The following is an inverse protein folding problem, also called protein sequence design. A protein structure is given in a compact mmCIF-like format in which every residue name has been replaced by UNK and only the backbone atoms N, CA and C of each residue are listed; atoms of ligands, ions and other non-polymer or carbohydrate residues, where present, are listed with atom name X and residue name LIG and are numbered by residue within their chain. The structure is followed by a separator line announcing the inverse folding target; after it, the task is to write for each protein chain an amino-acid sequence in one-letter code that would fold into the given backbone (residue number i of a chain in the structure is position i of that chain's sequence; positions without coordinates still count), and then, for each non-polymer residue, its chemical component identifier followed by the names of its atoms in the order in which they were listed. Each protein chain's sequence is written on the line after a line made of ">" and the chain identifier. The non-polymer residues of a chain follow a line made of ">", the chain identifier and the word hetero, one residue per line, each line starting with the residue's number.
data_IF_030269408147
#
_entry.id   IF_030269408147
#
_cell.length_a   1.000
_cell.length_b   1.000
_cell.length_c   1.000
_cell.angle_alpha   90.00
_cell.angle_beta   90.00
_cell.angle_gamma   90.00
#
_symmetry.space_group_name_H-M   'P 1'
#
loop_
_entity.id
_entity.type
_entity.pdbx_description
1 polymer ?
#
# COMPACT_ATOMS: atom_id res chain seq x y z
N UNK A 1 15.95 64.50 -22.09
CA UNK A 1 14.93 64.21 -23.33
C UNK A 1 14.88 62.56 -23.46
N UNK A 2 14.10 62.05 -24.23
CA UNK A 2 13.75 60.27 -23.88
C UNK A 2 14.86 59.64 -24.98
N UNK A 3 15.41 58.55 -24.90
CA UNK A 3 16.21 58.20 -25.47
C UNK A 3 16.05 57.62 -27.09
N UNK A 4 14.96 57.38 -27.27
CA UNK A 4 14.41 57.17 -28.29
C UNK A 4 14.15 57.94 -29.66
N UNK A 5 14.25 59.29 -29.15
CA UNK A 5 13.25 60.79 -30.24
C UNK A 5 13.80 60.83 -31.14
N UNK A 6 15.41 60.25 -31.54
CA UNK A 6 15.92 60.21 -32.83
C UNK A 6 15.64 59.35 -33.83
N UNK A 7 15.05 58.39 -33.34
CA UNK A 7 14.48 57.01 -33.97
C UNK A 7 12.87 56.49 -34.13
N UNK A 8 12.05 57.47 -33.12
CA UNK A 8 10.44 56.82 -32.85
C UNK A 8 9.78 58.35 -32.44
N UNK A 9 8.08 58.27 -33.14
CA UNK A 9 7.87 59.00 -32.48
C UNK A 9 7.18 58.91 -31.45
N UNK A 10 6.67 59.68 -30.62
CA UNK A 10 5.89 59.88 -29.25
C UNK A 10 5.15 58.82 -29.10
N UNK A 11 4.13 59.01 -30.24
CA UNK A 11 3.18 57.66 -29.67
C UNK A 11 3.52 55.85 -29.78
N UNK A 12 4.36 55.85 -30.74
CA UNK A 12 5.14 54.67 -31.06
C UNK A 12 6.26 54.28 -29.57
N UNK A 13 6.75 54.98 -29.14
CA UNK A 13 7.65 55.12 -27.83
C UNK A 13 6.53 54.44 -26.67
N UNK A 14 5.36 55.17 -26.69
CA UNK A 14 4.43 55.27 -25.72
C UNK A 14 3.53 53.72 -25.69
N UNK A 15 3.36 53.57 -26.75
CA UNK A 15 3.12 51.93 -27.28
C UNK A 15 3.99 50.95 -26.88
N UNK A 16 5.15 51.05 -27.02
CA UNK A 16 5.88 50.02 -27.24
C UNK A 16 6.52 49.98 -25.29
N UNK A 17 6.69 51.32 -24.51
CA UNK A 17 6.33 50.85 -23.11
C UNK A 17 4.94 50.37 -22.66
N UNK A 18 4.08 50.57 -22.96
CA UNK A 18 3.00 50.15 -22.74
C UNK A 18 2.62 48.70 -22.97
N UNK A 19 2.98 48.26 -24.21
CA UNK A 19 3.22 46.64 -24.65
C UNK A 19 3.85 46.18 -23.59
N UNK A 20 5.12 46.46 -23.23
CA UNK A 20 6.37 45.86 -22.56
C UNK A 20 5.58 45.34 -21.13
N UNK A 21 5.17 46.28 -20.34
CA UNK A 21 4.61 46.76 -19.21
C UNK A 21 3.24 45.72 -19.29
N UNK A 22 2.20 45.37 -20.29
CA UNK A 22 1.77 44.29 -20.15
C UNK A 22 1.68 43.09 -20.28
N UNK A 23 2.76 43.02 -21.09
CA UNK A 23 3.59 41.49 -21.66
C UNK A 23 4.39 40.83 -19.93
N UNK A 24 5.18 42.11 -19.84
CA UNK A 24 5.46 41.81 -18.28
C UNK A 24 4.58 41.56 -17.15
N UNK A 25 3.30 41.92 -17.15
CA UNK A 25 2.45 41.89 -16.45
C UNK A 25 1.74 40.45 -16.60
N UNK A 26 1.89 40.08 -17.54
CA UNK A 26 1.25 38.54 -18.03
C UNK A 26 2.16 37.80 -17.56
N UNK A 27 3.03 37.86 -17.68
CA UNK A 27 4.24 36.87 -17.22
C UNK A 27 4.90 36.94 -15.97
N UNK A 28 4.06 37.69 -15.41
CA UNK A 28 3.75 38.10 -13.56
C UNK A 28 2.81 37.09 -13.16
N UNK A 29 1.55 37.25 -13.72
CA UNK A 29 0.82 36.87 -13.45
C UNK A 29 0.93 35.34 -13.66
N UNK A 30 0.91 35.10 -14.83
CA UNK A 30 1.58 33.35 -15.31
C UNK A 30 2.57 32.71 -13.77
N UNK A 31 3.44 33.63 -13.85
CA UNK A 31 4.44 33.31 -12.43
C UNK A 31 3.57 33.03 -11.59
N UNK A 32 3.06 33.76 -11.24
CA UNK A 32 2.35 33.75 -9.76
C UNK A 32 1.22 32.59 -9.61
N UNK A 33 0.39 32.13 -10.66
CA UNK A 33 -0.59 31.48 -11.02
C UNK A 33 -0.06 29.89 -10.95
N UNK A 34 1.42 29.59 -11.67
CA UNK A 34 1.73 28.44 -11.58
C UNK A 34 2.30 28.41 -10.12
N UNK A 35 3.15 28.89 -9.17
CA UNK A 35 3.35 29.00 -8.03
C UNK A 35 2.05 28.66 -7.07
N UNK A 36 0.67 29.25 -7.50
CA UNK A 36 -0.01 29.01 -6.44
C UNK A 36 -0.70 27.55 -6.83
N UNK A 37 -0.53 27.23 -8.19
CA UNK A 37 -1.71 25.87 -8.41
C UNK A 37 -0.27 24.79 -7.54
N UNK A 38 0.56 24.86 -7.82
CA UNK A 38 1.29 23.99 -7.11
C UNK A 38 1.70 23.75 -5.58
N UNK A 39 1.74 25.11 -4.93
CA UNK A 39 1.10 25.43 -3.43
C UNK A 39 0.03 24.30 -3.32
N UNK A 40 -1.24 25.20 -3.79
CA UNK A 40 -2.69 23.77 -3.76
C UNK A 40 -2.45 22.80 -4.01
N UNK A 41 -1.64 22.25 -4.90
CA UNK A 41 -1.39 20.83 -5.24
C UNK A 41 -0.85 20.02 -3.79
N UNK A 42 0.21 20.31 -3.56
CA UNK A 42 0.92 19.93 -2.10
C UNK A 42 0.21 20.14 -1.15
N UNK A 43 -0.55 21.23 -0.80
CA UNK A 43 -1.35 21.16 0.11
C UNK A 43 -2.20 20.15 0.07
N UNK A 44 -2.86 19.71 -0.92
CA UNK A 44 -3.83 18.65 -1.07
C UNK A 44 -3.06 17.57 -1.04
N UNK A 45 -2.10 17.12 -1.70
CA UNK A 45 -1.28 15.56 -1.21
C UNK A 45 -0.99 15.86 0.40
N UNK A 46 -1.06 16.42 0.91
CA UNK A 46 -0.60 16.28 2.33
C UNK A 46 -1.51 15.97 3.14
N UNK A 47 -3.22 16.58 2.72
CA UNK A 47 -4.36 16.54 3.75
C UNK A 47 -4.69 15.34 3.01
N UNK A 48 -4.19 14.43 1.90
CA UNK A 48 -5.14 13.41 1.60
C UNK A 48 -4.26 12.16 2.23
N UNK A 49 -2.44 12.65 2.42
CA UNK A 49 -1.51 11.11 2.39
C UNK A 49 -2.10 11.31 4.15
N UNK A 50 -2.14 12.63 5.30
CA UNK A 50 -3.00 12.42 6.46
C UNK A 50 -4.18 11.92 6.96
N UNK A 51 -5.22 12.40 6.07
CA UNK A 51 -6.14 11.77 5.64
C UNK A 51 -6.24 10.16 5.93
N UNK A 52 -5.37 9.49 4.74
CA UNK A 52 -5.36 8.15 4.66
C UNK A 52 -4.80 7.32 5.86
N UNK A 53 -3.27 7.69 5.69
CA UNK A 53 -3.23 7.59 7.46
C UNK A 53 -3.60 7.42 8.62
N UNK A 54 -4.50 7.97 9.29
CA UNK A 54 -5.59 8.75 9.93
C UNK A 54 -6.28 7.12 10.03
N UNK A 55 -6.87 7.20 8.85
CA UNK A 55 -8.21 5.54 8.41
C UNK A 55 -7.21 4.69 8.61
N UNK A 56 -6.28 4.31 8.05
CA UNK A 56 -5.57 2.58 7.68
C UNK A 56 -4.69 2.60 9.09
N UNK A 57 -4.57 3.73 10.10
CA UNK A 57 -3.85 3.56 11.37
C UNK A 57 -5.24 3.01 12.20
N UNK A 58 -6.27 3.49 12.21
CA UNK A 58 -7.28 3.46 12.77
C UNK A 58 -8.25 1.77 12.45
N UNK A 59 -8.08 1.54 11.43
CA UNK A 59 -8.31 0.43 11.04
C UNK A 59 -7.19 -1.02 11.22
N UNK A 60 -6.08 -0.61 11.24
CA UNK A 60 -4.87 -1.52 11.80
C UNK A 60 -5.10 -1.67 13.05
N UNK A 61 -5.09 -0.75 13.88
CA UNK A 61 -5.48 -0.87 15.27
C UNK A 61 -6.86 -1.55 15.66
N UNK A 62 -7.42 -1.50 15.28
CA UNK A 62 -9.10 -2.57 14.93
C UNK A 62 -8.70 -3.97 14.64
N UNK A 63 -7.78 -4.04 13.71
CA UNK A 63 -7.47 -5.79 13.44
C UNK A 63 -6.49 -5.74 14.30
N UNK A 64 -5.54 -5.26 15.10
CA UNK A 64 -4.56 -6.14 16.33
C UNK A 64 -5.43 -6.13 17.56
N UNK A 65 -6.59 -5.47 18.05
CA UNK A 65 -7.53 -5.84 18.65
C UNK A 65 -8.60 -7.02 18.60
N UNK A 66 -8.73 -7.23 17.33
CA UNK A 66 -10.04 -8.32 16.84
C UNK A 66 -9.18 -9.53 16.07
N UNK A 67 -7.77 -9.80 16.20
CA UNK A 67 -6.96 -11.29 15.69
C UNK A 67 -7.13 -12.01 17.03
N UNK A 68 -7.36 -13.03 16.83
CA UNK A 68 -8.26 -14.28 17.95
C UNK A 68 -6.81 -15.03 18.22
N UNK A 69 -6.56 -15.41 19.22
CA UNK A 69 -5.06 -16.45 19.64
C UNK A 69 -5.50 -17.60 18.66
N UNK A 70 -4.26 -18.25 18.44
CA UNK A 70 -4.31 -19.68 17.84
C UNK A 70 -5.12 -20.51 18.36
N UNK A 71 -5.09 -20.55 19.49
CA UNK A 71 -6.31 -21.72 20.15
C UNK A 71 -7.80 -21.04 20.01
N UNK A 72 -8.01 -19.71 20.31
CA UNK A 72 -9.56 -19.58 20.03
C UNK A 72 -10.08 -19.63 18.63
N UNK A 73 -8.95 -19.29 17.30
CA UNK A 73 -9.08 -19.48 16.29
C UNK A 73 -9.37 -21.25 15.66
N UNK A 74 -8.73 -21.84 16.04
CA UNK A 74 -9.39 -23.13 16.30
C UNK A 74 -10.33 -23.51 16.59
N UNK A 75 -10.62 -23.31 17.65
CA UNK A 75 -11.96 -23.64 18.59
C UNK A 75 -13.05 -22.82 17.78
N UNK A 76 -12.95 -21.85 17.20
CA UNK A 76 -14.07 -20.89 16.82
C UNK A 76 -13.96 -21.69 14.91
N UNK A 77 -12.83 -22.60 14.28
CA UNK A 77 -13.16 -23.30 12.84
C UNK A 77 -14.03 -24.35 13.45
N UNK A 78 -13.48 -24.90 14.45
CA UNK A 78 -14.22 -26.43 14.90
C UNK A 78 -15.40 -26.15 15.50
N UNK A 79 -16.23 -24.89 16.00
CA UNK A 79 -17.47 -24.60 16.02
C UNK A 79 -18.29 -24.47 14.54
N UNK A 80 -17.60 -24.15 13.64
CA UNK A 80 -18.18 -23.80 12.48
C UNK A 80 -18.53 -25.06 11.67
N UNK A 81 -17.27 -25.56 11.76
CA UNK A 81 -17.53 -26.87 11.01
C UNK A 81 -18.46 -27.89 11.52
N UNK A 82 -19.07 -27.99 13.04
CA UNK A 82 -19.77 -28.83 13.94
C UNK A 82 -21.58 -27.88 13.03
N UNK A 83 -21.29 -26.85 12.55
CA UNK A 83 -22.85 -25.91 12.29
C UNK A 83 -23.42 -25.63 13.62
N UNK A 84 -22.69 -25.60 14.49
CA UNK A 84 -23.47 -24.97 15.89
C UNK A 84 -23.19 -23.60 15.90
N UNK A 85 -22.45 -23.13 15.19
CA UNK A 85 -21.63 -21.65 15.17
C UNK A 85 -22.04 -20.77 13.63
N UNK A 86 -22.64 -19.87 13.72
CA UNK A 86 -22.95 -19.34 12.40
C UNK A 86 -21.97 -17.76 12.40
N UNK A 87 -21.05 -17.56 11.78
CA UNK A 87 -19.83 -16.33 12.59
C UNK A 87 -20.68 -14.92 12.07
N UNK A 88 -20.44 -13.85 13.18
CA UNK A 88 -20.97 -12.98 12.67
C UNK A 88 -19.79 -12.26 12.39
N UNK A 89 -19.37 -11.93 11.12
CA UNK A 89 -18.08 -11.15 11.16
C UNK A 89 -18.65 -9.60 10.83
N UNK A 90 -17.66 -8.37 11.19
CA UNK A 90 -18.10 -7.83 11.35
C UNK A 90 -17.62 -6.71 9.64
N UNK A 91 -19.11 -5.96 9.34
CA UNK A 91 -18.98 -5.87 8.06
C UNK A 91 -17.68 -4.22 7.80
N UNK A 92 -16.74 -4.36 8.13
CA UNK A 92 -15.78 -3.28 8.42
C UNK A 92 -16.04 -2.20 7.16
N UNK A 93 -16.81 -1.35 7.19
CA UNK A 93 -16.92 -0.32 6.75
C UNK A 93 -16.01 1.32 7.22
N UNK A 94 -15.01 0.62 6.79
CA UNK A 94 -13.33 1.20 7.01
C UNK A 94 -12.65 2.09 6.06
N UNK A 95 -13.42 2.12 4.75
CA UNK A 95 -13.04 2.77 3.55
C UNK A 95 -13.52 3.86 2.85
N UNK A 96 -13.93 4.86 4.03
CA UNK A 96 -15.05 6.26 4.03
C UNK A 96 -13.80 7.18 2.81
N UNK A 97 -12.64 7.44 3.33
CA UNK A 97 -12.20 8.36 3.14
C UNK A 97 -11.65 8.16 1.79
N UNK A 98 -11.01 6.50 1.82
CA UNK A 98 -10.34 6.13 0.36
C UNK A 98 -11.52 5.81 -0.83
N UNK A 99 -12.55 5.72 -0.63
CA UNK A 99 -13.48 5.99 -1.61
C UNK A 99 -13.86 7.47 -1.65
N UNK A 100 -14.15 8.14 -1.12
CA UNK A 100 -14.02 9.28 -1.12
C UNK A 100 -12.91 10.10 -2.46
N UNK A 101 -11.96 9.64 -2.01
CA UNK A 101 -10.26 10.62 -2.82
C UNK A 101 -9.48 9.44 -3.52
N UNK A 102 -10.27 7.96 -4.08
CA UNK A 102 -9.31 7.50 -4.89
C UNK A 102 -9.57 7.82 -6.42
N UNK A 103 -10.21 8.85 -6.30
CA UNK A 103 -10.35 8.99 -8.18
C UNK A 103 -9.27 10.39 -7.94
N UNK A 104 -8.87 10.77 -6.54
CA UNK A 104 -7.65 11.95 -6.80
C UNK A 104 -6.44 10.87 -5.98
N UNK A 105 -6.06 9.59 -6.09
CA UNK A 105 -4.79 8.85 -5.97
C UNK A 105 -3.92 9.53 -6.90
N UNK A 106 -4.11 9.80 -8.34
CA UNK A 106 -2.84 10.50 -8.96
C UNK A 106 -2.30 11.62 -8.84
N UNK A 107 -2.66 12.02 -7.52
CA UNK A 107 -1.96 13.28 -6.92
C UNK A 107 -1.13 12.81 -5.93
N UNK A 108 -0.87 11.72 -5.26
CA UNK A 108 0.07 10.45 -4.23
C UNK A 108 0.86 10.80 -5.06
N UNK A 109 2.50 10.54 -4.81
CA UNK A 109 3.22 9.77 -5.36
C UNK A 109 3.50 8.30 -5.35
N UNK A 110 3.99 7.99 -6.95
CA UNK A 110 3.88 7.24 -7.37
C UNK A 110 4.79 5.97 -6.17
N UNK A 111 5.85 5.67 -5.02
CA UNK A 111 5.86 4.82 -4.18
C UNK A 111 5.11 4.77 -2.99
N UNK A 112 3.98 5.32 -3.30
CA UNK A 112 2.70 5.75 -1.87
C UNK A 112 1.70 4.98 -2.21
N UNK A 113 1.46 4.93 -4.14
CA UNK A 113 0.03 4.43 -4.41
C UNK A 113 -0.17 2.74 -4.21
N UNK A 114 0.82 2.20 -4.41
CA UNK A 114 1.21 0.57 -4.43
C UNK A 114 0.54 -0.09 -3.18
N UNK A 115 1.44 0.21 -2.08
CA UNK A 115 0.98 0.05 -1.19
C UNK A 115 -0.45 -0.16 -0.32
N UNK A 116 -0.84 1.81 -0.81
CA UNK A 116 -2.52 1.98 -0.37
C UNK A 116 -3.48 0.84 -1.15
N UNK A 117 -3.05 0.98 -2.69
CA UNK A 117 -4.13 0.16 -3.22
C UNK A 117 -4.24 -1.58 -3.28
N UNK A 118 -3.16 -1.73 -2.44
CA UNK A 118 -3.05 -3.35 -1.96
C UNK A 118 -3.56 -3.57 -0.73
N UNK A 119 -3.57 -2.62 0.28
CA UNK A 119 -4.06 -2.70 1.91
C UNK A 119 -5.67 -2.32 1.35
N UNK A 120 -6.06 -1.24 0.57
CA UNK A 120 -7.68 -1.71 0.13
C UNK A 120 -8.34 -2.51 -0.67
N UNK A 121 -7.01 -2.95 -1.45
CA UNK A 121 -8.08 -4.55 -2.15
C UNK A 121 -8.41 -5.47 -1.80
N UNK A 122 -7.50 -5.94 -0.42
CA UNK A 122 -7.08 -6.89 0.65
C UNK A 122 -8.63 -7.23 1.80
N UNK A 123 -9.39 -5.32 1.48
CA UNK A 123 -10.20 -5.13 2.67
C UNK A 123 -11.61 -5.49 1.52
N UNK A 124 -11.61 -4.97 0.68
CA UNK A 124 -12.68 -5.39 -0.56
C UNK A 124 -12.62 -7.32 -0.27
N UNK A 125 -11.67 -7.77 -0.83
CA UNK A 125 -11.70 -9.26 -0.98
C UNK A 125 -11.87 -9.71 0.46
N UNK A 126 -11.18 -9.21 1.68
CA UNK A 126 -12.09 -9.91 2.87
C UNK A 126 -13.70 -9.28 3.23
N UNK A 127 -14.21 -8.18 2.84
CA UNK A 127 -15.50 -8.19 2.49
C UNK A 127 -16.38 -9.06 1.64
N UNK A 128 -16.13 -9.30 0.73
CA UNK A 128 -16.80 -10.02 -0.13
C UNK A 128 -16.84 -11.70 0.79
N UNK A 129 -15.38 -12.18 1.10
CA UNK A 129 -15.52 -13.55 1.20
C UNK A 129 -15.95 -13.91 2.67
N UNK A 130 -16.20 -12.51 3.78
CA UNK A 130 -17.34 -12.22 4.95
C UNK A 130 -18.62 -12.78 4.53
N UNK A 131 -18.87 -11.86 3.21
CA UNK A 131 -20.38 -12.04 2.86
C UNK A 131 -20.79 -13.68 2.14
N UNK A 132 -19.84 -13.92 1.56
CA UNK A 132 -19.96 -15.83 1.10
C UNK A 132 -20.06 -17.01 2.32
N UNK A 133 -19.24 -16.57 3.10
CA UNK A 133 -18.88 -17.13 4.20
C UNK A 133 -20.42 -17.37 5.31
N UNK A 134 -20.88 -16.19 5.91
CA UNK A 134 -22.42 -15.48 5.64
C UNK A 134 -23.48 -16.75 5.54
N UNK A 135 -23.42 -16.72 4.33
CA UNK A 135 -24.01 -17.35 3.48
C UNK A 135 -24.25 -19.17 2.95
N UNK A 136 -22.75 -19.55 3.28
CA UNK A 136 -22.72 -20.94 3.59
C UNK A 136 -22.64 -21.58 5.05
N UNK A 137 -22.28 -20.67 5.34
CA UNK A 137 -22.25 -21.20 7.17
C UNK A 137 -23.85 -22.23 8.06
N UNK A 138 -24.72 -21.51 6.77
CA UNK A 138 -26.34 -22.61 7.59
C UNK A 138 -26.23 -23.85 6.66
N UNK A 139 -25.46 -24.05 5.94
CA UNK A 139 -25.35 -25.44 4.65
C UNK A 139 -24.23 -25.92 4.47
N UNK A 140 -23.08 -25.91 4.95
CA UNK A 140 -21.60 -26.42 4.60
C UNK A 140 -21.03 -25.82 5.55
N UNK A 141 -20.66 -26.74 7.12
CA UNK A 141 -19.99 -26.29 8.05
C UNK A 141 -18.48 -26.53 7.55
N UNK A 142 -18.33 -27.63 6.74
CA UNK A 142 -17.07 -27.86 6.07
C UNK A 142 -16.28 -26.90 5.52
N UNK A 143 -17.06 -26.42 4.73
CA UNK A 143 -16.57 -25.15 3.79
C UNK A 143 -16.38 -23.87 4.46
N UNK A 144 -17.83 -23.86 5.54
CA UNK A 144 -17.74 -22.71 5.76
C UNK A 144 -16.71 -22.63 6.60
N UNK A 145 -16.02 -23.41 7.67
CA UNK A 145 -14.75 -23.36 8.58
C UNK A 145 -13.35 -23.15 7.55
N UNK A 146 -13.38 -24.01 6.10
CA UNK A 146 -11.98 -23.48 5.46
C UNK A 146 -11.83 -22.10 4.81
N UNK A 147 -12.98 -21.44 4.56
CA UNK A 147 -13.42 -19.75 4.46
C UNK A 147 -13.10 -19.51 5.87
N UNK A 148 -13.65 -19.49 6.76
CA UNK A 148 -13.33 -18.99 7.80
C UNK A 148 -11.52 -19.03 8.37
N UNK A 149 -10.57 -20.11 8.18
CA UNK A 149 -9.42 -20.21 8.05
C UNK A 149 -8.88 -19.47 6.90
N UNK A 150 -9.44 -19.36 5.82
CA UNK A 150 -8.94 -18.50 4.52
C UNK A 150 -9.09 -16.57 5.08
N UNK A 151 -10.24 -16.53 5.87
CA UNK A 151 -10.72 -15.13 6.30
C UNK A 151 -9.71 -14.82 7.29
N UNK A 152 -9.11 -15.91 8.34
CA UNK A 152 -8.36 -14.95 9.38
C UNK A 152 -6.65 -15.04 8.80
N UNK A 153 -6.26 -15.66 8.07
CA UNK A 153 -4.84 -15.82 7.46
C UNK A 153 -5.12 -14.22 6.31
N UNK A 154 -6.36 -13.82 5.84
CA UNK A 154 -6.89 -12.70 5.32
C UNK A 154 -6.51 -11.28 6.28
N UNK A 155 -7.12 -11.67 7.45
CA UNK A 155 -6.88 -10.54 8.48
C UNK A 155 -5.56 -10.19 8.68
N UNK A 156 -4.47 -11.44 8.92
CA UNK A 156 -3.38 -11.02 9.23
C UNK A 156 -2.53 -10.48 7.92
N UNK A 157 -2.88 -10.86 7.00
CA UNK A 157 -2.11 -10.11 5.71
C UNK A 157 -2.15 -8.48 5.25
N UNK A 158 -3.89 -8.36 5.52
CA UNK A 158 -4.15 -7.01 5.34
C UNK A 158 -3.60 -6.47 6.85
N UNK A 159 -3.56 -6.96 7.86
CA UNK A 159 -2.45 -6.05 9.18
C UNK A 159 -1.48 -5.70 8.29
N UNK A 160 -0.51 -6.29 8.01
CA UNK A 160 0.73 -6.02 7.34
C UNK A 160 0.97 -5.69 6.89
N UNK A 161 0.33 -5.26 5.40
CA UNK A 161 0.00 -4.05 4.11
C UNK A 161 -0.28 -3.13 4.85
N UNK A 162 -1.42 -2.90 6.22
CA UNK A 162 -1.79 -1.98 6.65
C UNK A 162 -0.91 -1.03 7.51
N UNK A 163 0.25 -2.00 8.10
CA UNK A 163 1.57 -1.45 8.65
C UNK A 163 2.56 -0.75 7.80
N UNK A 164 2.62 -1.70 6.13
CA UNK A 164 3.52 -0.66 5.33
C UNK A 164 3.21 0.03 4.65
N UNK A 165 1.71 0.53 4.60
CA UNK A 165 0.82 1.99 4.10
C UNK A 165 1.17 3.09 5.14
N UNK A 166 0.89 2.35 5.97
CA UNK A 166 1.28 3.53 7.72
C UNK A 166 2.95 4.10 7.33
N UNK A 167 3.79 2.73 7.04
CA UNK A 167 5.12 3.14 7.09
C UNK A 167 5.24 4.12 5.61
N UNK A 168 4.90 3.66 5.07
CA UNK A 168 5.34 4.54 3.49
C UNK A 168 4.83 6.09 3.47
N UNK A 169 3.14 6.01 3.73
CA UNK A 169 2.90 7.64 4.21
C UNK A 169 3.81 8.32 5.21
N UNK A 170 3.76 7.65 6.33
CA UNK A 170 4.48 8.59 7.42
C UNK A 170 5.92 8.80 6.82
N UNK A 171 6.62 8.04 6.19
CA UNK A 171 7.84 8.44 5.79
C UNK A 171 7.72 9.53 4.53
N UNK A 172 6.81 9.17 3.27
CA UNK A 172 6.55 10.47 2.54
C UNK A 172 5.88 11.94 3.34
N UNK A 173 5.07 11.82 4.32
CA UNK A 173 5.01 13.00 5.10
C UNK A 173 6.14 13.64 6.04
N UNK A 174 7.08 13.00 5.89
CA UNK A 174 8.57 13.70 6.36
C UNK A 174 9.27 14.13 5.64
N UNK A 175 9.73 13.19 4.46
CA UNK A 175 11.11 13.62 3.35
C UNK A 175 10.28 13.54 2.21
N UNK A 176 8.59 13.83 1.73
CA UNK A 176 8.28 13.62 0.41
C UNK A 176 8.91 12.37 -0.46
N UNK A 177 8.65 12.04 -1.75
CA UNK A 177 8.89 10.71 -2.50
C UNK A 177 10.14 10.46 -1.97
N UNK A 178 11.32 11.31 -2.20
CA UNK A 178 12.36 10.74 -2.73
C UNK A 178 13.01 9.99 -1.18
N UNK A 179 12.65 10.22 0.03
CA UNK A 179 12.61 9.72 1.22
C UNK A 179 11.90 8.72 1.13
N UNK A 180 11.16 7.55 0.67
CA UNK A 180 10.15 6.69 0.43
C UNK A 180 11.44 5.97 -0.42
N UNK A 181 11.38 6.29 -1.72
CA UNK A 181 12.34 5.54 -2.42
C UNK A 181 13.51 4.99 -1.76
N UNK A 182 14.34 5.99 -1.29
CA UNK A 182 15.97 6.23 -0.47
C UNK A 182 14.95 4.77 0.56
N UNK A 183 14.12 4.92 1.50
CA UNK A 183 13.76 3.95 2.55
C UNK A 183 13.43 2.75 1.71
N UNK A 184 12.78 2.21 0.96
CA UNK A 184 12.61 1.12 -0.32
C UNK A 184 13.97 0.33 -0.66
N UNK A 185 15.31 1.26 -1.34
CA UNK A 185 15.73 0.96 -1.68
C UNK A 185 16.87 0.40 -1.03
N UNK A 186 16.70 1.11 0.61
CA UNK A 186 17.54 0.19 2.03
C UNK A 186 16.76 -1.10 2.59
N UNK A 187 15.40 -1.21 2.56
CA UNK A 187 14.87 -2.46 2.72
C UNK A 187 15.07 -3.56 1.94
N UNK A 188 15.15 -3.36 0.52
CA UNK A 188 15.66 -4.10 -0.79
C UNK A 188 17.15 -4.51 -0.33
N UNK A 189 18.12 -3.64 -0.27
CA UNK A 189 19.70 -4.28 -0.03
C UNK A 189 19.97 -4.95 1.57
N UNK A 190 18.26 -4.72 2.23
CA UNK A 190 18.88 -5.58 3.92
C UNK A 190 18.31 -6.65 3.61
N UNK A 191 17.59 -6.62 2.79
CA UNK A 191 16.66 -7.95 1.70
C UNK A 191 17.79 -9.08 1.61
N UNK A 192 18.30 -8.31 0.29
CA UNK A 192 19.33 -9.51 -0.37
C UNK A 192 20.48 -9.72 0.77
N UNK A 193 20.65 -8.84 1.99
CA UNK A 193 22.40 -9.17 2.55
C UNK A 193 21.56 -10.32 3.55
N UNK A 194 20.43 -10.00 3.71
CA UNK A 194 19.67 -11.57 5.14
C UNK A 194 19.99 -12.58 4.04
N UNK A 195 19.40 -12.76 2.57
CA UNK A 195 18.93 -13.85 1.70
C UNK A 195 20.88 -14.63 1.70
N UNK A 196 21.54 -13.60 1.36
CA UNK A 196 23.02 -13.85 0.82
C UNK A 196 23.63 -14.55 2.22
N UNK A 197 23.39 -14.13 3.35
CA UNK A 197 23.70 -14.64 4.37
C UNK A 197 23.35 -15.89 4.96
N UNK A 198 21.87 -16.22 4.42
CA UNK A 198 21.18 -17.45 4.61
C UNK A 198 21.19 -18.46 4.06
N UNK A 199 22.00 -17.84 2.31
CA UNK A 199 21.63 -18.98 1.13
C UNK A 199 23.15 -20.25 1.58
N UNK A 200 24.02 -19.93 2.10
CA UNK A 200 25.55 -20.89 1.90
C UNK A 200 24.51 -21.86 2.67
N UNK A 201 23.90 -21.68 4.49
CA UNK A 201 23.57 -22.89 5.23
C UNK A 201 22.39 -23.26 4.70
N UNK A 202 21.38 -22.79 3.30
CA UNK A 202 20.05 -23.27 2.82
C UNK A 202 20.91 -24.68 1.97
N UNK A 203 21.65 -24.06 1.16
CA UNK A 203 21.98 -24.81 0.44
C UNK A 203 23.03 -26.16 0.91
N UNK A 204 24.07 -25.89 1.66
CA UNK A 204 24.29 -26.89 2.53
C UNK A 204 23.56 -27.72 3.26
N UNK A 205 22.35 -27.59 3.55
CA UNK A 205 20.99 -28.37 4.21
C UNK A 205 20.25 -29.03 2.85
N UNK A 206 20.26 -28.56 1.78
CA UNK A 206 19.88 -28.85 0.34
C UNK A 206 20.54 -30.15 -0.22
N UNK A 207 21.57 -29.56 -0.09
CA UNK A 207 22.53 -30.51 -0.60
C UNK A 207 22.80 -32.62 0.63
N UNK A 208 22.88 -31.95 1.84
CA UNK A 208 22.69 -32.91 2.28
C UNK A 208 21.49 -33.87 2.75
N UNK A 209 20.22 -32.85 2.59
CA UNK A 209 19.68 -33.77 1.90
C UNK A 209 19.33 -34.72 0.93
N UNK A 210 19.69 -33.77 -0.25
CA UNK A 210 20.06 -34.96 -1.38
C UNK A 210 21.06 -35.81 -1.48
N UNK A 211 21.64 -35.80 -0.32
CA UNK A 211 23.08 -37.12 -0.51
C UNK A 211 22.62 -38.36 0.24
N UNK A 212 21.54 -37.88 1.39
CA UNK A 212 20.85 -38.94 1.95
C UNK A 212 19.84 -39.70 1.51
N UNK A 213 19.15 -39.14 0.77
CA UNK A 213 17.81 -39.53 -0.67
C UNK A 213 18.81 -40.53 -1.20
N UNK A 214 20.11 -40.40 -2.19
CA UNK A 214 20.76 -41.58 -3.14
C UNK A 214 21.03 -42.33 -1.69
N UNK A 215 21.60 -42.05 -0.93
CA UNK A 215 22.38 -43.06 -0.63
C UNK A 215 21.17 -44.20 -0.12
N UNK A 216 19.75 -43.24 0.35
CA UNK A 216 18.38 -44.59 0.89
C UNK A 216 18.25 -45.19 -0.28
N UNK A 217 18.59 -44.68 -1.65
CA UNK A 217 18.07 -45.55 -3.08
C UNK A 217 19.03 -46.97 -3.79
N UNK A 218 20.19 -46.55 -2.79
CA UNK A 218 21.13 -47.37 -2.92
C UNK A 218 20.97 -49.04 -2.66
N UNK A 219 20.77 -48.61 -0.78
CA UNK A 219 20.84 -49.56 -0.15
C UNK A 219 19.50 -50.58 0.11
N UNK A 220 18.63 -50.18 -1.18
CA UNK A 220 17.22 -50.75 -1.26
C UNK A 220 17.58 -51.69 -2.44
N UNK A 221 18.54 -52.30 -2.80
CA UNK A 221 18.52 -53.13 -3.79
C UNK A 221 18.48 -54.44 -3.19
N UNK A 222 17.71 -55.63 -3.11
CA UNK A 222 17.27 -56.81 -2.14
C UNK A 222 17.67 -57.52 -3.79
N UNK A 223 19.44 -57.77 -4.23
CA UNK A 223 19.79 -58.54 -4.51
C UNK A 223 20.96 -59.35 -4.52
N UNK A 224 20.62 -60.24 -3.51
CA UNK A 224 21.65 -61.26 -2.83
C UNK A 224 21.15 -62.63 -2.70
N UNK A 225 20.40 -63.35 -3.34
CA UNK A 225 20.61 -64.76 -3.92
C UNK A 225 21.42 -65.18 -4.79
#
# INVERSE_FOLDING_TARGET
>A
MPPLDALLSPQLQQAVVTGLFVAIGWIVVAAQTRRRDAALRRARETDLQRALLAEIRAHVFALEQQTPSPEDAEALIARIRSGDFVPTLPQQANDRIFGAVIADIHILPAPVIDPIVLYYRLLSIMGALATDLRRIARHDGERAAQMMADYLSLMDETRDYGIQAIRVLTECLRGGAEAVDQMLDEDEAQAIAQLARQLPEELARMRDRLAAREVSSRSSDPRGR
#
